data_IF_336889560084
#
_entry.id   IF_336889560084
#
_cell.length_a   1.000
_cell.length_b   1.000
_cell.length_c   1.000
_cell.angle_alpha   90.00
_cell.angle_beta   90.00
_cell.angle_gamma   90.00
#
_symmetry.space_group_name_H-M   'P 1'
#
loop_
_entity.id
_entity.type
_entity.pdbx_description
1 polymer ?
#
# COMPACT_ATOMS: atom_id res chain seq x y z
N UNK A 1 -32.09 8.75 -25.84
CA UNK A 1 -31.78 8.72 -24.62
C UNK A 1 -30.61 7.31 -24.33
N UNK A 2 -30.85 6.62 -25.43
CA UNK A 2 -30.48 5.01 -24.68
C UNK A 2 -29.18 4.32 -25.39
N UNK A 3 -28.50 5.13 -26.02
CA UNK A 3 -27.21 4.56 -26.46
C UNK A 3 -25.69 5.12 -25.68
N UNK A 4 -26.04 5.74 -25.11
CA UNK A 4 -24.75 6.35 -23.58
C UNK A 4 -24.21 5.21 -22.78
N UNK A 5 -25.21 4.35 -22.28
CA UNK A 5 -25.04 3.60 -21.62
C UNK A 5 -24.46 2.21 -21.89
N UNK A 6 -24.37 1.31 -22.71
CA UNK A 6 -23.51 0.36 -23.54
C UNK A 6 -22.26 0.86 -23.99
N UNK A 7 -21.77 2.16 -24.35
CA UNK A 7 -20.31 2.37 -24.64
C UNK A 7 -19.95 2.38 -23.18
N UNK A 8 -20.24 2.92 -22.15
CA UNK A 8 -19.44 2.67 -20.35
C UNK A 8 -19.55 1.43 -20.31
N UNK A 9 -19.95 0.47 -21.01
CA UNK A 9 -20.06 -1.21 -20.33
C UNK A 9 -18.31 -2.01 -21.24
N UNK A 10 -18.70 -1.56 -22.51
CA UNK A 10 -17.57 -2.02 -22.96
C UNK A 10 -16.00 -1.13 -22.75
N UNK A 11 -16.21 0.07 -22.32
CA UNK A 11 -15.18 0.70 -21.90
C UNK A 11 -14.18 0.06 -20.99
N UNK A 12 -15.14 -0.86 -19.69
CA UNK A 12 -15.06 -1.39 -18.70
C UNK A 12 -14.16 -2.64 -19.06
N UNK A 13 -14.36 -3.82 -19.79
CA UNK A 13 -14.14 -4.85 -20.22
C UNK A 13 -13.13 -4.87 -21.11
N UNK A 14 -12.17 -3.67 -21.78
CA UNK A 14 -11.12 -4.05 -22.32
C UNK A 14 -10.04 -3.59 -22.02
N UNK A 15 -10.13 -3.06 -20.69
CA UNK A 15 -9.35 -2.81 -19.85
C UNK A 15 -8.54 -3.81 -18.67
N UNK A 16 -9.27 -5.03 -19.04
CA UNK A 16 -8.80 -5.87 -17.79
C UNK A 16 -7.51 -7.30 -18.98
N UNK A 17 -7.24 -7.49 -19.96
CA UNK A 17 -6.55 -8.05 -20.59
C UNK A 17 -5.59 -7.88 -21.36
N UNK A 18 -4.96 -7.72 -20.47
CA UNK A 18 -3.43 -7.36 -20.48
C UNK A 18 -2.40 -7.49 -19.37
N UNK A 19 -2.26 -8.34 -18.42
CA UNK A 19 -1.52 -8.64 -17.58
C UNK A 19 -0.50 -10.23 -18.10
N UNK A 20 0.17 -9.98 -18.61
CA UNK A 20 1.49 -10.91 -18.93
C UNK A 20 1.75 -11.19 -17.31
N UNK A 21 1.60 -11.97 -16.90
CA UNK A 21 2.37 -12.68 -15.52
C UNK A 21 3.98 -12.74 -16.33
N UNK A 22 5.00 -12.12 -15.96
CA UNK A 22 6.26 -11.74 -16.18
C UNK A 22 6.28 -12.72 -14.64
N UNK A 23 6.64 -13.96 -14.64
CA UNK A 23 7.42 -15.12 -13.69
C UNK A 23 8.52 -14.67 -13.43
N UNK A 24 9.07 -13.14 -12.66
CA UNK A 24 10.31 -12.73 -12.33
C UNK A 24 10.68 -13.80 -11.03
N UNK A 25 11.35 -14.76 -11.48
CA UNK A 25 11.84 -16.23 -10.53
C UNK A 25 13.23 -14.97 -9.07
N UNK A 26 12.17 -14.43 -8.55
CA UNK A 26 12.87 -13.51 -7.51
C UNK A 26 13.47 -14.16 -6.25
N UNK A 27 14.43 -14.04 -5.76
CA UNK A 27 15.09 -14.82 -4.93
C UNK A 27 14.25 -14.49 -3.32
N UNK A 28 14.22 -16.46 -2.65
CA UNK A 28 13.28 -16.61 -1.81
C UNK A 28 13.92 -16.94 -0.72
N UNK A 29 13.52 -17.25 -0.01
CA UNK A 29 14.55 -17.97 1.44
C UNK A 29 14.46 -19.08 1.43
N UNK A 30 13.79 -19.70 0.46
CA UNK A 30 13.29 -21.00 0.03
C UNK A 30 14.50 -21.45 -1.22
N UNK A 31 14.96 -20.88 -1.62
CA UNK A 31 16.12 -21.10 -2.80
C UNK A 31 17.68 -20.55 -1.94
N UNK A 32 18.79 -21.37 -2.97
CA UNK A 32 20.21 -21.35 -2.51
C UNK A 32 20.50 -19.99 -3.32
N UNK A 33 21.42 -19.09 -2.69
CA UNK A 33 21.94 -18.13 -3.76
C UNK A 33 22.59 -18.61 -4.76
N UNK A 34 22.12 -18.03 -6.37
CA UNK A 34 22.72 -18.68 -7.19
C UNK A 34 24.05 -18.02 -7.15
N UNK A 35 24.93 -18.62 -8.45
CA UNK A 35 26.21 -18.35 -8.23
C UNK A 35 26.28 -17.01 -8.56
N UNK A 36 27.04 -16.11 -7.76
CA UNK A 36 27.34 -14.78 -7.85
C UNK A 36 28.66 -14.38 -8.20
N UNK A 37 29.32 -13.58 -8.87
CA UNK A 37 30.85 -13.48 -9.37
C UNK A 37 31.25 -12.36 -8.45
N UNK A 38 32.35 -12.97 -7.58
CA UNK A 38 32.64 -12.59 -6.19
C UNK A 38 32.56 -12.63 -5.19
N UNK A 39 31.27 -13.46 -4.97
CA UNK A 39 30.63 -13.74 -4.18
C UNK A 39 31.13 -15.42 -3.62
N UNK A 40 31.93 -15.65 -2.61
CA UNK A 40 32.46 -16.93 -2.61
C UNK A 40 32.08 -17.74 -1.24
N UNK A 41 30.93 -17.05 -0.79
CA UNK A 41 30.40 -17.43 0.83
C UNK A 41 29.89 -18.52 0.39
N UNK A 42 29.55 -19.90 1.36
CA UNK A 42 28.77 -20.87 1.72
C UNK A 42 27.97 -20.36 2.68
N UNK A 43 26.77 -20.20 1.88
CA UNK A 43 25.51 -19.32 2.59
C UNK A 43 24.33 -21.00 2.79
N UNK A 44 24.70 -22.01 2.86
CA UNK A 44 24.00 -23.15 3.03
C UNK A 44 23.18 -22.93 4.94
N UNK A 45 24.43 -22.59 5.47
CA UNK A 45 23.56 -22.73 7.17
C UNK A 45 23.05 -21.33 7.43
N UNK A 46 22.89 -19.95 6.41
CA UNK A 46 22.83 -18.79 7.07
C UNK A 46 21.26 -18.99 7.35
N UNK A 47 20.63 -18.31 8.65
CA UNK A 47 19.66 -17.89 8.71
C UNK A 47 18.90 -16.69 7.41
N UNK A 48 17.93 -17.36 7.36
CA UNK A 48 17.46 -16.25 5.73
C UNK A 48 15.66 -15.61 6.49
N UNK A 49 16.13 -14.30 6.06
CA UNK A 49 14.58 -13.65 6.83
C UNK A 49 13.97 -12.59 5.71
N UNK A 50 13.16 -12.15 5.25
CA UNK A 50 12.59 -10.88 4.26
C UNK A 50 12.39 -9.67 5.00
N UNK A 51 13.32 -8.58 4.87
CA UNK A 51 13.58 -7.75 5.95
C UNK A 51 12.75 -6.70 5.12
N UNK A 52 12.72 -6.24 3.68
CA UNK A 52 11.56 -5.45 3.55
C UNK A 52 10.88 -5.55 2.30
N UNK A 53 9.33 -6.28 2.45
CA UNK A 53 8.93 -6.88 1.72
C UNK A 53 8.34 -5.69 0.41
N UNK A 54 8.03 -4.42 0.42
CA UNK A 54 7.83 -3.56 -0.58
C UNK A 54 8.78 -3.35 -1.56
N UNK A 55 10.05 -3.81 -1.56
CA UNK A 55 11.51 -3.26 -2.30
C UNK A 55 12.03 -5.23 -2.04
N UNK A 56 11.62 -6.00 -1.98
CA UNK A 56 11.91 -7.25 -1.88
C UNK A 56 13.01 -7.53 -1.10
N UNK A 57 13.73 -7.12 -0.40
CA UNK A 57 14.75 -7.15 0.36
C UNK A 57 14.95 -8.25 1.33
N UNK A 58 15.90 -9.02 1.75
CA UNK A 58 15.93 -10.43 1.60
C UNK A 58 17.46 -10.30 2.46
N UNK A 59 17.33 -10.70 3.80
CA UNK A 59 18.92 -10.85 4.54
C UNK A 59 18.67 -12.16 4.93
N UNK A 60 20.06 -12.38 4.43
CA UNK A 60 20.37 -13.82 4.93
C UNK A 60 21.86 -13.42 6.11
N UNK A 61 22.04 -14.09 7.37
CA UNK A 61 23.12 -14.02 7.99
C UNK A 61 23.34 -15.64 8.91
N UNK A 62 24.77 -15.34 9.53
CA UNK A 62 25.43 -16.67 10.46
C UNK A 62 26.49 -15.79 11.13
N UNK A 63 26.14 -16.43 12.34
CA UNK A 63 27.54 -16.23 13.00
C UNK A 63 28.43 -16.91 13.31
N UNK A 64 29.77 -16.63 13.03
CA UNK A 64 31.08 -17.21 12.15
C UNK A 64 31.83 -17.28 13.34
N UNK A 65 31.98 -16.49 14.39
CA UNK A 65 32.69 -16.71 15.54
C UNK A 65 32.05 -15.53 16.88
N UNK A 66 32.60 -16.03 17.81
CA UNK A 66 32.25 -15.49 19.18
C UNK A 66 31.68 -14.02 18.49
N UNK A 67 32.96 -13.48 18.03
CA UNK A 67 32.88 -11.91 18.14
C UNK A 67 32.40 -11.53 16.23
N UNK A 68 32.38 -12.08 15.31
CA UNK A 68 31.94 -12.35 13.93
C UNK A 68 30.69 -12.44 13.06
N UNK A 69 29.63 -11.82 12.54
CA UNK A 69 29.13 -12.01 12.04
C UNK A 69 28.85 -11.56 10.01
N UNK A 70 28.57 -12.90 9.72
CA UNK A 70 28.63 -13.15 7.78
C UNK A 70 26.99 -12.25 7.76
N UNK A 71 26.99 -11.56 6.76
CA UNK A 71 25.80 -10.64 6.39
C UNK A 71 25.91 -10.94 4.63
N UNK A 72 24.67 -10.99 3.93
CA UNK A 72 24.23 -10.98 3.12
C UNK A 72 23.18 -10.54 2.72
N UNK A 73 23.35 -9.28 2.65
CA UNK A 73 21.79 -8.54 1.75
C UNK A 73 21.41 -8.77 0.18
N UNK A 74 20.97 -9.15 -0.51
CA UNK A 74 19.81 -9.25 -1.98
C UNK A 74 18.81 -8.35 -1.92
N UNK A 75 18.62 -7.51 -3.02
CA UNK A 75 17.96 -6.46 -3.47
C UNK A 75 17.75 -6.46 -5.34
N UNK A 76 16.69 -6.12 -5.61
CA UNK A 76 16.72 -6.04 -7.07
C UNK A 76 17.82 -4.96 -7.48
N UNK A 77 17.75 -5.49 -8.91
CA UNK A 77 19.06 -4.59 -9.63
C UNK A 77 18.15 -3.17 -10.27
N UNK A 78 16.84 -3.39 -10.62
CA UNK A 78 15.84 -2.31 -11.01
C UNK A 78 16.33 -1.42 -9.98
N UNK A 79 16.25 -1.51 -9.31
CA UNK A 79 16.55 0.06 -7.88
C UNK A 79 16.91 0.51 -8.65
N UNK A 80 18.67 0.65 -9.93
CA UNK A 80 19.64 1.44 -10.28
C UNK A 80 19.78 2.63 -9.33
N UNK A 81 20.50 2.30 -7.91
CA UNK A 81 20.75 3.19 -7.08
C UNK A 81 21.51 2.81 -5.84
N UNK A 82 21.73 3.16 -4.98
CA UNK A 82 22.37 2.79 -4.04
C UNK A 82 21.61 2.35 -3.07
N UNK A 83 21.99 1.20 -2.29
CA UNK A 83 20.96 0.30 -1.44
C UNK A 83 21.70 0.44 -0.04
N UNK A 84 21.41 0.67 1.27
CA UNK A 84 21.94 0.49 2.72
C UNK A 84 21.47 -0.13 3.37
N UNK A 85 22.12 -1.41 4.22
CA UNK A 85 21.95 -1.80 5.75
C UNK A 85 22.95 -0.96 6.82
N UNK A 86 22.37 -0.87 7.72
CA UNK A 86 22.44 -0.11 9.20
C UNK A 86 22.38 -0.29 9.85
N UNK A 87 22.89 -0.41 11.45
CA UNK A 87 22.59 -1.03 12.40
C UNK A 87 22.71 0.18 13.51
N UNK A 88 21.76 0.28 14.57
CA UNK A 88 21.02 0.84 15.18
C UNK A 88 20.97 0.59 16.79
N UNK A 89 20.88 1.07 17.55
CA UNK A 89 21.04 0.27 19.02
C UNK A 89 19.24 1.02 19.48
N UNK A 90 18.40 2.10 18.57
CA UNK A 90 17.59 2.48 18.55
C UNK A 90 16.43 2.57 17.76
N UNK A 91 16.60 2.13 16.63
CA UNK A 91 15.83 2.33 15.17
C UNK A 91 16.43 3.75 14.69
N UNK A 92 16.82 4.57 15.37
CA UNK A 92 17.06 6.14 14.32
C UNK A 92 18.16 6.04 13.68
N UNK A 93 18.25 6.52 12.42
CA UNK A 93 19.60 7.04 11.61
C UNK A 93 20.78 7.88 12.85
N UNK A 94 20.50 8.55 13.38
CA UNK A 94 21.72 9.51 13.71
C UNK A 94 22.17 8.51 15.04
N UNK A 95 23.33 8.80 15.04
CA UNK A 95 24.54 7.79 15.79
C UNK A 95 24.55 6.34 15.16
N UNK A 96 24.14 5.74 14.36
CA UNK A 96 23.84 4.43 13.94
C UNK A 96 25.31 4.47 12.70
N UNK A 97 25.90 3.53 12.68
CA UNK A 97 26.93 3.01 11.25
C UNK A 97 25.94 1.81 10.39
N UNK A 98 26.05 2.28 8.84
CA UNK A 98 25.61 1.53 7.93
C UNK A 98 27.04 1.38 6.71
N UNK A 99 26.33 0.64 5.88
CA UNK A 99 27.21 -0.05 4.75
C UNK A 99 26.34 -0.25 3.28
N UNK A 100 26.55 1.11 2.66
CA UNK A 100 25.89 0.79 1.43
C UNK A 100 26.33 0.51 0.61
N UNK A 101 25.79 -0.01 -0.57
CA UNK A 101 26.27 -0.82 -1.77
C UNK A 101 25.87 -0.50 -2.74
N UNK A 102 26.05 -0.23 -4.37
CA UNK A 102 25.76 0.21 -5.37
C UNK A 102 26.71 -0.71 -6.49
N UNK A 103 25.54 -0.74 -7.54
CA UNK A 103 26.33 -1.43 -8.60
C UNK A 103 25.59 -0.09 -10.33
N UNK A 104 26.89 0.50 -10.96
CA UNK A 104 26.29 1.36 -12.00
C UNK A 104 26.03 1.03 -12.92
N UNK A 105 27.25 -0.33 -13.68
CA UNK A 105 26.94 -1.34 -14.61
C UNK A 105 27.54 -2.82 -14.17
N UNK A 106 27.41 -3.85 -14.95
CA UNK A 106 27.40 -5.24 -14.64
C UNK A 106 29.45 -5.06 -14.41
N UNK A 107 29.79 -5.45 -12.96
CA UNK A 107 30.54 -6.05 -12.98
C UNK A 107 31.53 -4.65 -12.10
N UNK A 108 30.93 -3.22 -12.19
CA UNK A 108 31.02 -1.94 -11.57
C UNK A 108 30.33 -1.37 -10.40
N UNK A 109 30.78 -1.18 -9.40
CA UNK A 109 30.12 -0.90 -7.91
C UNK A 109 30.80 -0.73 -7.28
N UNK A 110 30.75 -1.04 -5.85
CA UNK A 110 31.35 -0.33 -4.48
C UNK A 110 30.59 -0.87 -3.29
N UNK A 111 31.18 -1.01 -2.27
CA UNK A 111 30.44 -0.95 -0.89
C UNK A 111 31.40 0.52 0.05
N UNK A 112 30.65 1.09 0.69
CA UNK A 112 31.20 1.99 1.46
C UNK A 112 30.59 2.12 2.79
N UNK A 113 31.23 2.07 3.56
CA UNK A 113 30.57 2.04 5.37
C UNK A 113 30.52 3.60 5.49
N UNK A 114 29.48 4.24 6.20
CA UNK A 114 29.00 5.15 6.72
C UNK A 114 28.94 5.46 8.06
N UNK A 115 29.10 6.47 8.54
CA UNK A 115 28.16 6.83 9.93
C UNK A 115 27.39 7.86 9.88
N UNK A 116 26.50 7.91 10.45
CA UNK A 116 25.31 8.28 9.87
C UNK A 116 25.04 9.58 11.57
N UNK A 117 25.84 10.56 11.28
CA UNK A 117 26.06 11.96 12.44
C UNK A 117 24.56 12.80 12.82
N UNK A 118 24.16 12.62 11.43
CA UNK A 118 23.14 13.86 11.10
C UNK A 118 22.14 13.19 10.17
N UNK A 119 21.03 14.11 9.51
CA UNK A 119 19.85 13.89 8.73
C UNK A 119 19.97 14.62 7.20
N UNK A 120 21.46 15.42 7.36
CA UNK A 120 21.89 16.30 6.26
C UNK A 120 22.82 15.57 5.68
N UNK A 121 23.33 15.70 4.14
CA UNK A 121 24.33 15.23 3.51
C UNK A 121 25.73 15.03 4.50
N UNK A 122 26.33 16.36 5.00
CA UNK A 122 27.00 16.58 5.40
C UNK A 122 27.86 15.79 6.78
N UNK A 123 26.62 15.51 7.70
CA UNK A 123 26.79 14.81 8.69
C UNK A 123 26.51 13.35 8.46
N UNK A 124 26.55 12.85 6.97
CA UNK A 124 26.73 11.25 6.97
C UNK A 124 28.13 11.48 6.09
N UNK A 125 29.31 11.10 7.33
CA UNK A 125 30.50 10.60 7.37
C UNK A 125 30.86 9.12 7.14
N UNK A 126 31.62 9.28 5.46
CA UNK A 126 32.39 7.86 4.75
C UNK A 126 33.83 7.63 6.08
N UNK A 127 33.78 5.95 6.47
CA UNK A 127 34.74 5.99 6.95
C UNK A 127 34.76 6.08 8.74
N UNK A 128 34.04 6.90 8.82
CA UNK A 128 33.64 7.25 10.37
C UNK A 128 33.22 6.14 10.62
N UNK A 129 33.20 4.64 10.98
CA UNK A 129 32.39 3.63 12.23
C UNK A 129 32.41 3.97 13.11
N UNK A 130 31.73 3.27 13.69
CA UNK A 130 31.76 2.90 15.01
C UNK A 130 32.19 1.23 15.31
N UNK A 131 31.42 1.07 13.81
CA UNK A 131 31.75 -0.75 13.63
C UNK A 131 32.15 -0.70 12.63
N UNK A 132 33.05 -2.25 12.69
CA UNK A 132 33.97 -2.69 11.54
C UNK A 132 33.38 -3.51 10.66
N UNK A 133 33.26 -3.01 9.15
CA UNK A 133 32.74 -4.22 8.13
C UNK A 133 33.93 -4.33 7.75
N UNK A 134 34.41 -5.99 7.92
CA UNK A 134 34.78 -6.73 7.25
C UNK A 134 34.87 -7.46 5.78
N UNK A 135 35.58 -7.81 5.08
CA UNK A 135 35.31 -8.83 3.94
C UNK A 135 34.06 -8.32 3.33
N UNK A 136 34.10 -6.90 2.63
CA UNK A 136 32.76 -6.49 1.90
C UNK A 136 33.20 -7.12 0.61
N UNK A 137 31.75 -7.54 0.24
CA UNK A 137 31.87 -7.30 -1.54
C UNK A 137 30.05 -7.49 -2.05
N UNK A 138 30.43 -6.87 -3.40
CA UNK A 138 29.41 -7.15 -3.76
C UNK A 138 29.33 -7.29 -5.31
N UNK A 139 28.05 -8.39 -5.84
CA UNK A 139 27.79 -8.28 -6.93
C UNK A 139 26.13 -9.21 -7.62
N UNK A 140 26.61 -9.00 -8.82
CA UNK A 140 24.91 -9.15 -9.17
C UNK A 140 24.84 -10.46 -9.95
N UNK A 141 23.83 -10.90 -9.68
CA UNK A 141 23.36 -12.37 -10.04
C UNK A 141 22.88 -12.38 -11.62
N UNK A 142 22.97 -13.38 -12.81
CA UNK A 142 22.09 -13.60 -13.87
C UNK A 142 20.37 -13.15 -13.79
N UNK A 143 19.89 -13.32 -12.36
CA UNK A 143 18.37 -12.97 -12.44
C UNK A 143 18.25 -11.67 -11.84
N UNK A 144 19.24 -10.79 -12.44
CA UNK A 144 19.19 -9.40 -11.98
C UNK A 144 18.89 -8.84 -10.48
N UNK A 145 19.31 -9.09 -9.61
CA UNK A 145 19.66 -9.23 -8.11
C UNK A 145 20.97 -8.84 -7.60
N UNK A 146 21.20 -8.19 -7.14
CA UNK A 146 22.38 -7.62 -6.43
C UNK A 146 22.60 -8.44 -4.90
N UNK A 147 23.76 -8.58 -4.59
CA UNK A 147 23.91 -9.31 -3.36
C UNK A 147 25.18 -8.22 -2.61
N UNK A 148 25.06 -7.82 -1.88
CA UNK A 148 26.15 -7.41 -0.86
C UNK A 148 25.84 -7.64 0.15
N UNK A 149 27.62 -8.72 0.88
CA UNK A 149 28.08 -9.74 1.38
C UNK A 149 29.07 -8.58 2.26
N UNK A 150 29.29 -9.07 3.53
CA UNK A 150 29.98 -8.07 4.44
C UNK A 150 30.13 -9.19 5.97
N UNK A 151 31.59 -8.93 6.65
CA UNK A 151 31.85 -9.23 8.11
C UNK A 151 31.04 -8.35 8.89
N UNK A 152 30.30 -8.66 10.11
CA UNK A 152 30.47 -7.66 11.14
C UNK A 152 31.29 -8.15 12.33
N UNK A 153 32.14 -7.25 12.20
CA UNK A 153 32.85 -7.66 13.79
C UNK A 153 32.37 -7.15 15.19
N UNK A 154 31.30 -7.81 15.84
CA UNK A 154 30.93 -7.24 16.78
C UNK A 154 30.34 -8.87 17.96
N UNK A 155 30.39 -8.67 19.29
CA UNK A 155 29.77 -10.17 19.74
C UNK A 155 28.12 -9.92 19.63
N UNK A 156 27.68 -8.83 19.61
CA UNK A 156 26.33 -8.86 19.39
C UNK A 156 26.09 -7.65 18.46
N UNK A 157 25.33 -8.23 17.43
CA UNK A 157 24.61 -6.79 16.64
C UNK A 157 23.30 -6.28 16.94
N UNK A 158 23.66 -4.85 16.49
CA UNK A 158 22.55 -4.13 17.26
C UNK A 158 21.12 -4.28 16.83
N UNK A 159 20.32 -4.16 17.99
CA UNK A 159 18.89 -5.12 17.79
C UNK A 159 18.08 -4.13 16.78
N UNK A 160 18.48 -3.01 16.00
CA UNK A 160 17.51 -2.53 15.16
C UNK A 160 18.25 -2.61 13.94
N UNK A 161 17.56 -2.74 12.70
CA UNK A 161 18.53 -2.73 11.61
C UNK A 161 17.61 -1.66 10.48
N UNK A 162 18.28 -0.96 10.09
CA UNK A 162 18.35 0.53 9.00
C UNK A 162 17.91 -0.10 7.56
N UNK A 163 17.05 0.05 6.65
CA UNK A 163 17.58 0.22 5.61
C UNK A 163 17.15 1.20 4.68
N UNK A 164 17.93 1.35 3.24
CA UNK A 164 17.46 2.66 2.67
C UNK A 164 17.84 2.91 1.19
N UNK A 165 16.91 3.08 0.34
CA UNK A 165 17.36 3.01 -0.56
C UNK A 165 17.59 5.04 -1.43
N UNK A 166 18.54 5.09 -2.19
CA UNK A 166 18.53 5.87 -2.75
C UNK A 166 17.76 6.32 -4.09
N UNK A 167 17.88 7.34 -4.87
CA UNK A 167 16.88 8.07 -5.90
C UNK A 167 17.61 7.32 -7.29
N UNK A 168 16.60 7.06 -8.13
CA UNK A 168 16.97 6.35 -8.75
C UNK A 168 18.13 6.99 -9.91
N UNK A 169 19.12 6.08 -10.44
CA UNK A 169 20.54 6.92 -11.36
C UNK A 169 21.18 7.57 -10.33
N UNK A 170 20.59 7.80 -9.06
CA UNK A 170 22.20 8.15 -7.95
C UNK A 170 22.70 7.08 -7.52
N UNK A 171 24.06 7.71 -7.43
CA UNK A 171 25.13 6.98 -6.63
C UNK A 171 25.88 8.30 -6.14
N UNK A 172 26.88 7.19 -4.60
CA UNK A 172 27.76 8.10 -4.17
C UNK A 172 28.78 8.85 -5.72
N UNK A 173 28.81 10.35 -4.66
CA UNK A 173 29.69 11.20 -5.24
C UNK A 173 31.08 10.59 -5.45
N UNK A 174 32.25 11.68 -6.52
CA UNK A 174 33.70 10.90 -5.92
C UNK A 174 34.05 11.49 -4.57
N UNK A 175 33.93 12.42 -4.26
CA UNK A 175 34.08 12.57 -2.06
C UNK A 175 33.05 11.17 -1.69
N UNK A 176 32.89 10.51 -2.35
CA UNK A 176 31.95 9.58 -1.43
C UNK A 176 30.69 9.76 -0.84
N UNK A 177 29.83 11.43 -0.94
CA UNK A 177 28.99 12.19 -0.54
C UNK A 177 28.04 11.06 -1.48
N UNK A 178 26.70 10.70 -0.11
CA UNK A 178 25.73 10.22 -0.26
C UNK A 178 24.47 10.80 -0.30
N UNK A 179 23.90 10.56 -1.52
CA UNK A 179 22.70 11.36 -1.61
C UNK A 179 21.81 11.04 -1.10
N UNK A 180 20.88 11.44 -0.21
CA UNK A 180 19.41 11.51 0.39
C UNK A 180 18.12 10.52 -0.07
N UNK A 181 18.33 9.01 0.48
CA UNK A 181 17.52 8.10 0.23
C UNK A 181 16.01 8.62 -0.10
N UNK A 182 15.32 8.23 -1.47
CA UNK A 182 14.01 8.07 -1.14
C UNK A 182 12.99 7.30 -0.05
N UNK A 183 13.04 6.19 0.16
CA UNK A 183 12.50 5.32 0.80
C UNK A 183 13.59 4.68 1.70
N UNK A 184 13.11 4.54 3.21
CA UNK A 184 13.35 3.81 4.04
C UNK A 184 12.78 2.79 4.76
N UNK A 185 13.06 2.14 5.96
CA UNK A 185 12.61 1.38 6.45
C UNK A 185 13.51 0.86 8.53
N UNK A 186 13.01 0.83 9.09
CA UNK A 186 13.63 0.68 10.15
C UNK A 186 13.15 -0.76 10.98
N UNK A 187 13.89 -1.96 11.32
CA UNK A 187 13.13 -3.67 11.97
C UNK A 187 13.98 -3.22 13.06
N UNK A 188 13.05 -4.29 14.20
CA UNK A 188 13.60 -4.74 15.21
C UNK A 188 14.14 -6.29 14.60
N UNK A 189 15.42 -7.08 14.92
CA UNK A 189 15.88 -8.27 14.71
C UNK A 189 15.86 -8.98 16.09
N UNK A 190 15.42 -10.15 16.10
CA UNK A 190 15.36 -10.76 16.97
C UNK A 190 16.59 -12.17 15.99
N UNK A 191 18.22 -12.39 16.47
CA UNK A 191 19.23 -12.99 15.46
C UNK A 191 19.17 -13.93 16.04
N UNK A 192 18.61 -14.43 17.40
CA UNK A 192 18.54 -15.77 17.95
C UNK A 192 17.44 -16.92 17.04
N UNK A 193 16.38 -16.13 16.64
CA UNK A 193 15.16 -16.45 16.29
C UNK A 193 14.68 -16.51 14.72
N UNK A 194 15.95 -15.95 14.37
CA UNK A 194 15.61 -15.46 12.79
C UNK A 194 14.36 -14.87 12.44
N UNK A 195 13.78 -14.20 13.46
CA UNK A 195 12.05 -13.05 13.44
C UNK A 195 12.60 -11.50 13.18
N UNK A 196 12.18 -11.25 12.62
CA UNK A 196 11.90 -9.77 12.18
C UNK A 196 10.82 -9.32 13.19
N UNK A 197 10.93 -8.92 14.22
CA UNK A 197 9.54 -7.80 15.17
C UNK A 197 9.43 -7.07 13.84
N UNK A 198 7.85 -7.35 13.71
CA UNK A 198 6.59 -6.80 12.86
C UNK A 198 7.00 -5.18 13.53
N UNK A 199 7.69 -4.12 12.74
CA UNK A 199 7.63 -3.03 12.61
C UNK A 199 6.29 -2.34 13.16
N UNK A 200 6.44 -1.11 13.75
CA UNK A 200 5.21 -0.62 14.26
C UNK A 200 4.75 0.16 13.10
N UNK A 201 5.26 0.72 12.08
CA UNK A 201 5.41 1.17 10.64
C UNK A 201 4.50 0.14 9.96
N UNK A 202 4.97 -1.20 9.58
CA UNK A 202 4.04 -2.05 8.86
C UNK A 202 2.32 -2.28 9.67
N UNK A 203 2.59 -2.48 10.78
CA UNK A 203 1.44 -2.87 11.76
C UNK A 203 -0.09 -1.42 11.39
N UNK A 204 1.02 -0.50 11.39
CA UNK A 204 0.35 0.82 10.87
C UNK A 204 -0.02 0.98 9.68
N UNK A 205 0.70 0.83 8.44
CA UNK A 205 0.23 0.55 7.79
C UNK A 205 -0.86 -0.20 6.90
N UNK A 206 -0.98 -1.38 7.72
CA UNK A 206 -1.99 -2.59 7.96
C UNK A 206 -3.46 -1.90 7.95
N UNK A 207 -2.88 -1.75 9.50
CA UNK A 207 -4.04 -1.01 9.80
C UNK A 207 -4.87 -0.32 9.00
N UNK A 208 -3.99 1.06 8.85
CA UNK A 208 -4.23 2.05 8.03
C UNK A 208 -5.10 1.61 6.33
N UNK A 209 -4.88 0.37 6.31
CA UNK A 209 -5.23 -0.26 4.75
C UNK A 209 -6.43 -1.01 4.55
N UNK A 210 -6.92 -1.57 6.01
CA UNK A 210 -7.92 -2.41 6.40
C UNK A 210 -9.22 -1.59 6.46
N UNK A 211 -8.77 -0.52 7.40
CA UNK A 211 -9.89 0.21 8.30
C UNK A 211 -10.70 0.85 7.17
N UNK A 212 -9.90 1.79 5.90
CA UNK A 212 -9.90 2.26 5.00
C UNK A 212 -10.94 1.61 3.89
N UNK A 213 -10.27 0.47 3.66
CA UNK A 213 -10.74 -0.35 2.84
C UNK A 213 -12.49 -0.96 3.18
N UNK A 214 -12.58 -1.38 4.36
CA UNK A 214 -13.58 -1.47 5.18
C UNK A 214 -14.45 -0.56 5.44
N UNK A 215 -14.43 0.85 5.77
CA UNK A 215 -14.90 1.56 6.31
C UNK A 215 -15.55 2.56 5.22
N UNK A 216 -14.54 3.17 4.18
CA UNK A 216 -14.91 4.56 3.37
C UNK A 216 -15.13 3.29 1.55
N UNK A 217 -14.87 2.17 1.49
CA UNK A 217 -14.82 1.50 0.52
C UNK A 217 -16.03 0.55 0.56
N UNK A 218 -15.96 -0.58 1.52
CA UNK A 218 -17.06 -1.79 0.90
C UNK A 218 -18.07 -1.43 1.81
N UNK A 219 -17.79 -0.77 3.26
CA UNK A 219 -19.75 -0.45 3.88
C UNK A 219 -19.86 0.46 3.29
N UNK A 220 -19.77 1.76 2.84
CA UNK A 220 -20.38 2.91 2.47
C UNK A 220 -21.17 2.21 0.82
N UNK A 221 -19.90 1.22 -0.01
CA UNK A 221 -20.84 0.84 -1.33
C UNK A 221 -22.22 -0.39 -0.62
N UNK A 222 -22.23 -0.78 0.75
CA UNK A 222 -23.27 -1.80 0.84
C UNK A 222 -24.28 -1.27 1.30
N UNK A 223 -24.04 -0.01 2.09
CA UNK A 223 -24.86 0.48 2.67
C UNK A 223 -25.88 1.72 1.04
N UNK A 224 -25.10 1.70 0.31
CA UNK A 224 -25.91 2.24 -0.57
C UNK A 224 -26.45 1.34 -1.83
N UNK A 225 -26.36 0.12 -2.00
CA UNK A 225 -26.53 -0.31 -2.38
C UNK A 225 -28.34 -0.81 -2.18
N UNK A 226 -28.57 -1.15 -0.07
CA UNK A 226 -29.57 -1.02 0.34
C UNK A 226 -30.58 0.18 0.04
N UNK A 227 -29.74 1.34 0.12
CA UNK A 227 -30.80 2.36 0.47
C UNK A 227 -31.09 2.37 -1.05
N UNK A 228 -30.56 2.01 -2.72
CA UNK A 228 -31.74 1.98 -3.40
C UNK A 228 -32.03 1.05 -4.04
N UNK A 229 -32.00 -0.20 -3.62
CA UNK A 229 -32.61 -1.36 -4.05
C UNK A 229 -33.29 -2.14 -3.02
N UNK A 230 -33.54 -1.56 -1.60
CA UNK A 230 -34.59 -2.59 -0.43
C UNK A 230 -35.44 -1.54 0.35
N UNK A 231 -35.86 -0.15 -0.67
CA UNK A 231 -36.91 0.37 0.03
C UNK A 231 -37.98 -0.74 0.09
N UNK A 232 -38.37 -1.06 -0.33
CA UNK A 232 -39.45 -2.36 -0.31
C UNK A 232 -39.52 -2.99 1.36
N UNK A 233 -37.96 -2.54 1.84
CA UNK A 233 -38.46 -3.53 3.47
C UNK A 233 -38.54 -1.88 4.17
N UNK A 234 -39.14 -0.89 4.18
CA UNK A 234 -39.73 0.12 5.18
C UNK A 234 -40.02 0.13 6.38
N UNK A 235 -39.83 0.15 7.64
CA UNK A 235 -38.66 0.91 7.80
C UNK A 235 -37.16 0.32 7.88
N UNK A 236 -37.13 -0.92 7.41
CA UNK A 236 -35.98 -2.07 8.05
C UNK A 236 -34.67 -0.72 6.71
N UNK A 237 -35.00 -1.29 5.98
CA UNK A 237 -33.92 -0.74 4.90
C UNK A 237 -32.98 0.63 5.54
N UNK A 238 -33.37 1.77 6.21
CA UNK A 238 -33.73 3.03 6.28
C UNK A 238 -32.33 2.60 7.33
N UNK A 239 -32.73 1.95 8.40
CA UNK A 239 -31.99 1.95 9.77
C UNK A 239 -30.68 0.94 9.64
N UNK A 240 -30.90 0.18 8.31
CA UNK A 240 -29.62 -0.68 8.12
C UNK A 240 -29.13 0.28 6.65
N UNK A 241 -28.98 0.93 6.16
CA UNK A 241 -28.23 1.93 5.43
C UNK A 241 -28.18 2.83 6.57
N UNK A 242 -28.15 3.52 7.64
CA UNK A 242 -28.05 4.44 8.28
C UNK A 242 -26.84 3.65 9.57
N UNK A 243 -27.34 2.23 9.91
CA UNK A 243 -25.99 1.96 10.71
C UNK A 243 -24.68 1.83 10.05
N UNK A 244 -25.00 0.60 8.95
CA UNK A 244 -24.06 0.63 8.16
C UNK A 244 -23.39 2.00 7.90
N UNK A 245 -23.84 2.77 7.33
CA UNK A 245 -23.06 4.14 6.92
C UNK A 245 -22.14 4.54 8.04
N UNK A 246 -22.97 4.66 9.44
CA UNK A 246 -22.40 5.08 10.51
C UNK A 246 -21.45 4.38 11.06
N UNK A 247 -21.60 3.05 10.80
CA UNK A 247 -20.10 2.43 11.29
C UNK A 247 -19.08 2.25 10.62
N UNK A 248 -19.27 2.15 9.01
CA UNK A 248 -18.27 2.48 7.68
C UNK A 248 -17.76 3.53 7.99
N UNK A 249 -18.52 4.69 8.55
CA UNK A 249 -17.48 6.07 8.60
C UNK A 249 -16.73 6.23 9.88
N UNK A 250 -17.20 5.75 11.29
CA UNK A 250 -16.48 5.15 12.44
C UNK A 250 -15.23 4.83 12.06
N UNK A 251 -15.55 3.53 11.33
CA UNK A 251 -14.26 2.28 11.34
C UNK A 251 -13.10 3.23 10.18
N UNK A 252 -13.54 3.93 9.25
CA UNK A 252 -12.55 4.96 8.07
C UNK A 252 -12.17 5.99 9.42
N UNK A 253 -12.97 6.88 9.90
CA UNK A 253 -12.32 7.77 10.74
C UNK A 253 -10.63 7.39 11.39
N UNK A 254 -11.13 6.12 11.81
CA UNK A 254 -9.95 5.45 12.70
C UNK A 254 -8.80 4.99 11.74
N UNK A 255 -9.37 4.80 10.56
CA UNK A 255 -8.49 4.27 9.36
C UNK A 255 -7.30 5.67 9.12
N UNK A 256 -7.76 6.98 9.09
CA UNK A 256 -7.00 7.73 8.79
C UNK A 256 -6.69 8.46 9.73
N UNK A 257 -6.90 8.06 11.39
CA UNK A 257 -6.14 8.44 12.38
C UNK A 257 -4.75 7.67 12.40
N UNK A 258 -5.34 6.57 11.92
CA UNK A 258 -3.43 5.11 11.89
C UNK A 258 -2.64 5.73 10.50
N UNK A 259 -3.39 6.81 9.42
CA UNK A 259 -2.89 7.41 8.37
C UNK A 259 -2.01 8.48 8.71
N UNK A 260 -2.39 9.56 9.69
CA UNK A 260 -1.67 10.78 10.21
C UNK A 260 -0.70 9.88 11.28
N UNK A 261 -0.86 8.96 11.99
CA UNK A 261 0.34 8.06 12.32
C UNK A 261 1.59 7.87 11.84
N UNK A 262 1.19 7.25 10.15
CA UNK A 262 1.80 6.48 9.28
C UNK A 262 2.66 7.56 9.15
N UNK A 263 1.96 8.65 8.24
CA UNK A 263 2.74 9.58 7.55
C UNK A 263 3.70 10.68 8.70
N UNK A 264 3.83 10.46 10.02
CA UNK A 264 5.15 11.05 10.34
C UNK A 264 6.12 9.98 10.63
N UNK A 265 6.23 8.61 10.27
CA UNK A 265 7.07 7.24 9.88
C UNK A 265 7.46 6.92 8.68
N UNK A 266 6.94 8.01 7.73
CA UNK A 266 7.51 7.53 6.33
C UNK A 266 7.85 8.87 5.43
N UNK A 267 8.82 8.10 5.01
CA UNK A 267 9.53 9.53 4.21
C UNK A 267 9.46 9.67 2.71
N UNK A 268 8.23 8.73 2.40
CA UNK A 268 8.03 9.48 0.87
C UNK A 268 7.08 10.18 0.65
N UNK A 269 6.85 11.19 -0.58
CA UNK A 269 5.36 11.94 -0.81
C UNK A 269 4.30 11.03 -0.77
N UNK A 270 3.30 11.53 0.09
CA UNK A 270 2.18 11.00 0.28
C UNK A 270 1.01 12.09 -0.22
N UNK A 271 1.37 13.28 -0.94
CA UNK A 271 0.14 14.46 -0.80
C UNK A 271 -0.90 14.54 -1.50
N UNK A 272 -0.91 13.76 -2.25
CA UNK A 272 -2.20 13.44 -3.69
C UNK A 272 -2.81 12.83 -2.72
N UNK A 273 -2.79 11.24 -2.43
CA UNK A 273 -3.37 10.51 -1.67
C UNK A 273 -3.68 11.08 -0.14
N UNK A 274 -2.71 11.82 0.49
CA UNK A 274 -3.36 12.53 1.82
C UNK A 274 -4.77 13.73 1.21
N UNK A 275 -4.75 14.07 0.35
CA UNK A 275 -5.56 15.32 -0.32
C UNK A 275 -6.82 15.03 -0.44
N UNK A 276 -6.99 13.63 -1.31
CA UNK A 276 -8.10 12.91 -1.83
C UNK A 276 -8.83 12.71 -0.46
N UNK A 277 -7.69 12.05 0.43
CA UNK A 277 -8.39 11.27 1.91
C UNK A 277 -9.26 12.28 2.71
N UNK A 278 -8.57 13.47 2.50
CA UNK A 278 -9.12 15.24 3.15
C UNK A 278 -10.03 15.28 2.49
N UNK A 279 -10.75 15.33 1.37
CA UNK A 279 -11.86 15.36 0.22
C UNK A 279 -13.07 14.27 1.15
N UNK A 280 -12.47 13.09 1.00
CA UNK A 280 -13.63 11.70 1.40
C UNK A 280 -13.54 12.38 2.73
N UNK A 281 -13.56 12.64 3.82
CA UNK A 281 -13.30 12.91 5.20
C UNK A 281 -14.33 13.93 5.77
N UNK A 282 -13.94 15.23 4.52
CA UNK A 282 -15.06 16.33 4.56
C UNK A 282 -16.47 15.86 3.74
N UNK A 283 -16.37 15.10 2.62
CA UNK A 283 -17.29 14.63 1.82
C UNK A 283 -18.29 13.20 3.47
N UNK A 284 -17.82 12.87 4.03
CA UNK A 284 -18.30 11.98 5.10
C UNK A 284 -19.02 12.77 6.28
N UNK A 285 -18.28 13.87 6.85
CA UNK A 285 -18.92 14.78 7.70
C UNK A 285 -19.60 15.48 7.08
N UNK A 286 -19.98 16.18 5.98
CA UNK A 286 -21.11 16.32 5.26
C UNK A 286 -22.38 15.65 5.48
N UNK A 287 -22.03 13.82 4.82
CA UNK A 287 -23.06 13.01 4.74
C UNK A 287 -23.72 12.99 6.48
N UNK A 288 -22.84 13.18 7.44
CA UNK A 288 -23.29 13.15 8.48
C UNK A 288 -24.40 13.82 8.71
N UNK A 289 -23.96 15.56 8.71
CA UNK A 289 -24.53 16.70 8.74
C UNK A 289 -26.06 16.30 7.88
N UNK A 290 -26.22 15.88 6.59
CA UNK A 290 -27.30 15.58 5.95
C UNK A 290 -28.31 14.36 6.51
N UNK A 291 -27.45 13.02 7.43
CA UNK A 291 -28.57 12.43 8.15
C UNK A 291 -28.67 13.38 9.14
N UNK A 292 -28.69 14.11 10.12
CA UNK A 292 -28.91 15.26 11.42
C UNK A 292 -30.10 15.78 10.78
N UNK A 293 -29.59 16.29 9.93
CA UNK A 293 -30.81 17.47 9.32
C UNK A 293 -31.88 17.20 8.26
N UNK A 294 -32.22 16.22 8.32
CA UNK A 294 -32.58 15.01 7.37
C UNK A 294 -34.41 15.55 7.38
N UNK A 295 -34.70 16.62 6.39
CA UNK A 295 -36.05 16.91 6.07
C UNK A 295 -37.44 15.70 6.23
N UNK A 296 -38.74 16.28 6.94
CA UNK A 296 -39.72 14.91 7.06
C UNK A 296 -40.04 14.72 5.72
N UNK A 297 -40.85 13.49 4.82
CA UNK A 297 -40.96 13.01 3.64
C UNK A 297 -41.64 14.32 2.91
N UNK A 298 -42.73 15.05 3.12
CA UNK A 298 -43.77 15.85 2.66
C UNK A 298 -42.93 17.20 2.65
N UNK A 299 -41.85 17.74 3.11
CA UNK A 299 -40.92 18.67 2.98
C UNK A 299 -40.68 19.17 1.34
N UNK A 300 -41.13 20.39 1.30
CA UNK A 300 -40.41 21.29 0.15
C UNK A 300 -39.17 20.87 -0.28
N UNK A 301 -38.32 21.23 0.83
CA UNK A 301 -36.86 20.97 0.97
C UNK A 301 -36.23 19.72 0.63
N UNK A 302 -37.18 18.50 0.72
CA UNK A 302 -36.63 17.15 0.47
C UNK A 302 -36.01 17.01 -0.77
N UNK A 303 -36.57 17.84 -1.97
CA UNK A 303 -36.10 17.56 -3.02
C UNK A 303 -34.61 17.52 -2.85
N UNK A 304 -33.91 18.83 -2.71
CA UNK A 304 -33.24 19.34 -2.87
C UNK A 304 -32.07 18.64 -1.53
N UNK A 305 -32.73 18.27 -0.63
CA UNK A 305 -31.89 17.15 -0.18
C UNK A 305 -31.46 16.36 -0.54
N UNK A 306 -32.21 15.30 -1.05
CA UNK A 306 -32.18 14.57 -1.93
C UNK A 306 -31.03 14.15 -2.92
N UNK A 307 -31.20 15.20 -3.52
CA UNK A 307 -30.05 15.74 -4.82
C UNK A 307 -28.54 16.33 -4.30
N UNK A 308 -28.91 16.62 -3.23
CA UNK A 308 -27.04 16.90 -2.05
C UNK A 308 -26.81 15.24 -1.67
N UNK A 309 -27.37 14.78 -1.10
CA UNK A 309 -26.94 13.36 -0.33
C UNK A 309 -26.61 12.60 -1.26
N UNK A 310 -27.32 12.32 -2.49
CA UNK A 310 -27.04 11.44 -3.36
C UNK A 310 -26.07 11.66 -4.09
N UNK A 311 -26.03 13.04 -4.47
CA UNK A 311 -24.63 13.44 -5.22
C UNK A 311 -23.55 13.02 -4.84
N UNK A 312 -23.52 14.08 -3.30
CA UNK A 312 -21.99 13.32 -2.50
C UNK A 312 -21.89 12.56 -1.91
N UNK A 313 -23.01 11.88 -1.89
CA UNK A 313 -22.62 9.96 -1.38
C UNK A 313 -22.05 9.42 -2.27
N UNK A 314 -22.37 9.59 -3.92
CA UNK A 314 -21.90 8.76 -5.29
C UNK A 314 -20.25 9.36 -5.30
N UNK A 315 -20.25 10.70 -5.09
CA UNK A 315 -18.68 11.72 -5.11
C UNK A 315 -17.81 10.45 -3.99
N UNK A 316 -18.23 10.72 -3.20
CA UNK A 316 -17.31 10.10 -1.66
C UNK A 316 -16.90 8.72 -2.08
N UNK A 317 -18.07 7.90 -2.75
CA UNK A 317 -17.06 6.42 -2.65
C UNK A 317 -16.58 6.65 -4.33
N UNK A 318 -16.97 6.91 -5.24
CA UNK A 318 -16.10 7.52 -6.35
C UNK A 318 -14.18 7.49 -5.87
N UNK A 319 -14.14 8.63 -4.97
CA UNK A 319 -12.99 9.22 -4.39
C UNK A 319 -12.10 7.69 -3.39
N UNK A 320 -12.98 7.37 -2.96
CA UNK A 320 -12.82 6.22 -1.80
C UNK A 320 -12.47 5.14 -2.63
N UNK A 321 -13.03 4.58 -3.56
CA UNK A 321 -12.68 3.58 -4.40
C UNK A 321 -11.54 3.96 -5.25
N UNK A 322 -10.98 4.96 -5.72
CA UNK A 322 -9.71 5.73 -6.15
C UNK A 322 -8.56 5.90 -5.48
N UNK A 323 -9.10 6.36 -4.14
CA UNK A 323 -7.96 6.50 -3.61
C UNK A 323 -7.35 5.25 -2.59
N UNK A 324 -8.06 4.41 -2.66
CA UNK A 324 -7.68 2.99 -1.79
C UNK A 324 -6.81 2.59 -3.28
N UNK A 325 -7.19 2.27 -4.68
CA UNK A 325 -6.44 1.67 -5.34
C UNK A 325 -5.02 2.76 -5.63
N UNK A 326 -4.66 4.22 -5.63
CA UNK A 326 -3.43 4.86 -5.20
C UNK A 326 -2.80 4.44 -3.61
N UNK A 327 -3.49 4.37 -2.73
CA UNK A 327 -2.68 4.22 -2.06
C UNK A 327 -2.29 2.46 -1.67
N UNK A 328 -2.62 1.58 -2.43
CA UNK A 328 -2.12 0.49 -1.93
C UNK A 328 -0.74 0.28 -3.56
N UNK A 329 -1.04 1.21 -4.43
CA UNK A 329 0.25 1.72 -5.57
C UNK A 329 1.39 2.51 -4.54
N UNK A 330 1.38 3.38 -3.82
CA UNK A 330 2.25 4.14 -3.16
C UNK A 330 2.27 3.52 -2.34
N UNK A 331 1.92 2.22 -1.47
CA UNK A 331 2.57 1.43 -0.44
C UNK A 331 3.05 0.04 -0.77
N UNK A 332 3.35 -0.02 -2.36
CA UNK A 332 3.72 -0.94 -2.86
C UNK A 332 3.38 -2.30 -2.25
N UNK A 333 2.43 -2.57 -2.20
CA UNK A 333 1.45 -3.58 -2.24
C UNK A 333 1.50 -5.13 -3.06
N UNK A 334 1.68 -6.58 -2.45
CA UNK A 334 2.02 -6.76 -3.56
C UNK A 334 0.38 -7.11 -4.14
N UNK A 335 0.75 -7.60 -5.61
CA UNK A 335 0.03 -8.08 -6.46
C UNK A 335 -1.49 -8.24 -6.27
N UNK A 336 -1.46 -9.46 -4.96
CA UNK A 336 -3.13 -10.05 -4.65
C UNK A 336 -3.57 -8.91 -3.86
N UNK A 337 -3.14 -7.87 -2.85
CA UNK A 337 -4.07 -7.50 -2.38
C UNK A 337 -4.87 -6.56 -3.54
N UNK A 338 -4.10 -5.67 -4.96
CA UNK A 338 -5.10 -5.36 -5.90
C UNK A 338 -5.75 -5.81 -6.14
N UNK A 339 -5.62 -7.43 -6.82
CA UNK A 339 -6.68 -8.31 -7.09
C UNK A 339 -7.91 -8.90 -6.20
N UNK A 340 -7.45 -8.63 -4.90
CA UNK A 340 -8.53 -8.57 -3.72
C UNK A 340 -9.40 -8.11 -3.70
N UNK A 341 -9.08 -6.63 -3.71
CA UNK A 341 -9.69 -5.48 -3.57
C UNK A 341 -10.55 -5.34 -4.32
N UNK A 342 -9.62 -5.47 -6.18
CA UNK A 342 -10.36 -5.15 -7.57
C UNK A 342 -11.76 -5.91 -7.37
N UNK A 343 -11.60 -7.25 -7.07
CA UNK A 343 -12.19 -8.43 -6.91
C UNK A 343 -13.82 -7.79 -5.90
N UNK A 344 -13.50 -7.63 -4.99
CA UNK A 344 -14.34 -7.26 -3.84
C UNK A 344 -14.87 -6.26 -4.40
N UNK A 345 -14.84 -5.14 -5.67
CA UNK A 345 -15.22 -3.70 -5.34
C UNK A 345 -16.51 -4.42 -6.65
N UNK A 346 -15.98 -5.33 -7.52
CA UNK A 346 -16.22 -5.57 -8.71
C UNK A 346 -17.51 -6.48 -8.62
N UNK A 347 -17.15 -7.52 -7.64
CA UNK A 347 -18.74 -8.23 -7.38
C UNK A 347 -20.07 -7.40 -6.67
N UNK A 348 -19.53 -6.68 -5.51
CA UNK A 348 -20.29 -5.75 -5.08
C UNK A 348 -20.63 -4.71 -6.65
N UNK A 349 -20.22 -4.00 -7.63
CA UNK A 349 -21.10 -3.16 -8.77
C UNK A 349 -21.72 -4.40 -9.56
N UNK A 350 -21.09 -5.29 -9.39
CA UNK A 350 -22.03 -6.48 -10.45
C UNK A 350 -23.29 -7.14 -9.60
N UNK A 351 -23.21 -6.93 -8.18
CA UNK A 351 -24.62 -7.09 -7.78
C UNK A 351 -25.37 -5.94 -7.94
N UNK A 352 -25.28 -5.09 -7.81
CA UNK A 352 -25.72 -3.40 -8.20
C UNK A 352 -26.40 -3.58 -9.54
N UNK A 353 -25.35 -4.01 -10.42
CA UNK A 353 -25.80 -3.84 -11.84
C UNK A 353 -27.56 -4.95 -12.01
N UNK A 354 -27.31 -6.26 -11.25
CA UNK A 354 -28.05 -7.41 -11.43
C UNK A 354 -29.64 -6.93 -10.20
N UNK A 355 -29.14 -5.85 -9.56
CA UNK A 355 -30.70 -5.65 -8.90
C UNK A 355 -31.21 -4.77 -9.75
N UNK A 356 -30.60 -3.40 -10.10
CA UNK A 356 -30.69 -2.23 -10.99
C UNK A 356 -31.88 -3.17 -12.21
N UNK A 357 -30.87 -3.81 -13.03
CA UNK A 357 -31.86 -4.57 -13.90
C UNK A 357 -33.05 -5.70 -13.58
N UNK A 358 -33.08 -6.03 -12.64
CA UNK A 358 -34.11 -7.09 -11.78
C UNK A 358 -35.02 -5.71 -11.61
N UNK A 359 -34.82 -4.25 -11.17
CA UNK A 359 -36.11 -3.12 -10.38
C UNK A 359 -36.39 -2.76 -11.98
N UNK A 360 -35.31 -2.62 -13.28
CA UNK A 360 -36.31 -2.07 -14.58
C UNK A 360 -37.15 -3.13 -15.34
N UNK A 361 -37.10 -4.76 -14.85
CA UNK A 361 -38.09 -5.70 -15.31
C UNK A 361 -39.21 -5.86 -14.70
N UNK A 362 -38.89 -5.69 -13.15
CA UNK A 362 -39.95 -5.23 -12.64
C UNK A 362 -41.06 -4.23 -13.26
N UNK A 363 -40.27 -3.35 -13.46
CA UNK A 363 -41.00 -1.75 -13.68
C UNK A 363 -41.94 -1.79 -15.09
N UNK A 364 -41.02 -2.74 -15.96
CA UNK A 364 -41.62 -2.91 -17.19
C UNK A 364 -42.99 -3.68 -17.38
N UNK A 365 -42.84 -4.88 -16.89
CA UNK A 365 -44.05 -5.81 -16.70
C UNK A 365 -45.06 -4.82 -15.80
N UNK A 366 -44.89 -4.30 -14.94
CA UNK A 366 -45.99 -3.46 -14.31
C UNK A 366 -46.42 -2.56 -15.06
N UNK A 367 -46.16 -1.79 -16.03
CA UNK A 367 -46.47 -1.01 -17.23
C UNK A 367 -46.86 -1.82 -18.25
N UNK A 368 -46.67 -3.01 -18.72
CA UNK A 368 -46.94 -3.47 -19.69
C UNK A 368 -48.47 -4.40 -19.06
N UNK A 369 -48.88 -4.36 -17.90
CA UNK A 369 -50.17 -5.02 -16.94
C UNK A 369 -50.77 -4.10 -16.66
N UNK A 370 -50.75 -2.53 -17.03
CA UNK A 370 -51.68 -1.80 -16.56
C UNK A 370 -52.63 -1.37 -17.63
N UNK A 371 -53.86 -1.56 -17.24
CA UNK A 371 -55.59 -1.19 -18.55
C UNK A 371 -55.36 -0.32 -19.14
N UNK A 372 -55.24 -0.30 -20.27
CA UNK A 372 -55.28 0.57 -21.14
C UNK A 372 -56.49 1.48 -20.72
N UNK A 373 -56.69 2.91 -20.37
CA UNK A 373 -57.68 3.10 -19.91
C UNK A 373 -58.68 3.82 -21.22
N UNK A 374 -59.48 2.85 -21.84
CA UNK A 374 -60.11 3.52 -22.44
C UNK A 374 -60.26 5.12 -22.47
N UNK A 375 -60.63 5.84 -23.82
CA UNK A 375 -60.94 7.25 -24.08
C UNK A 375 -62.12 7.81 -23.65
N UNK A 376 -61.73 8.20 -22.39
CA UNK A 376 -63.49 8.97 -22.11
C UNK A 376 -64.41 9.66 -23.21
N UNK A 377 -65.31 8.46 -23.16
CA UNK A 377 -66.45 9.07 -24.53
C UNK A 377 -67.16 10.02 -23.61
N UNK A 378 -66.61 11.60 -25.06
CA UNK A 378 -67.45 12.56 -24.58
C UNK A 378 -68.75 12.49 -25.29
N UNK A 379 -69.91 12.43 -24.32
CA UNK A 379 -71.10 12.90 -24.75
C UNK A 379 -71.62 14.15 -23.97
#
# INVERSE_FOLDING_TARGET
MKQSSLYCLVFLVIFFSSSTLVNSQGDSCAEKIPSVRGLTLDTTSFQCVSVWDSHNFILRYAQNSTSKWNFVLSYPYDINSWAAIGFSSDGNMVGSSALAGWIISPGVGGTQPYYLGGTSENEVAPNENKITFGNRMIGQSQTYRVYMAFELETIDPAPYMLYAIGPKGSFPSQTLALPKHIDKISIKMDYSKGEVGKSSTLKLKRSHGVLNIAGWSILMIIGAIIACHFKQWDPVWFYLHASIQTIGFAIGIVGILCGFALRKKISGSVTHHMNIGFIILVFGCLQVIAFVLRPRKESKIRKYWNWYHHSLGRSLVAFAVVNTFYGLHLGGEASKWFAGYGIAVAVLVIIAVVLEIRKWMISKRSADKAPELAPAAYY
#
